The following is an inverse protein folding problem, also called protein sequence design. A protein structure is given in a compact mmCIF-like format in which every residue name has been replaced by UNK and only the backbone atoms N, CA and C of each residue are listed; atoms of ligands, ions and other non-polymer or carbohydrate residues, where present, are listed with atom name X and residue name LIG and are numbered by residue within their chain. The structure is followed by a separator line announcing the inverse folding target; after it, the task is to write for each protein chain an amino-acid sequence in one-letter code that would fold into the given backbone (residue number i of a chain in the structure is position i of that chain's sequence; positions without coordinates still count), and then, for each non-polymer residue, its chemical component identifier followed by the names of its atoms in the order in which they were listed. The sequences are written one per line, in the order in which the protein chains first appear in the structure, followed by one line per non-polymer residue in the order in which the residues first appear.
data_IF_115854596781
#
_entry.id   IF_115854596781
#
_cell.length_a   1.000
_cell.length_b   1.000
_cell.length_c   1.000
_cell.angle_alpha   90.00
_cell.angle_beta   90.00
_cell.angle_gamma   90.00
#
_symmetry.space_group_name_H-M   'P 1'
#
loop_
_entity.id
_entity.type
_entity.pdbx_description
1 polymer ?
#
# COMPACT_ATOMS: atom_id res chain seq x y z
N UNK A 1 34.38 -32.56 -6.89
CA UNK A 1 33.55 -31.31 -6.68
C UNK A 1 33.67 -31.35 -8.33
N UNK A 2 32.66 -29.87 -8.65
CA UNK A 2 32.45 -29.24 -9.53
C UNK A 2 31.27 -29.99 -10.64
N UNK A 3 29.95 -29.72 -10.59
CA UNK A 3 28.63 -29.66 -10.76
C UNK A 3 27.67 -29.52 -11.21
N UNK A 4 26.94 -28.28 -10.31
CA UNK A 4 25.92 -27.77 -9.95
C UNK A 4 25.89 -26.47 -10.53
N UNK A 5 26.22 -25.62 -11.35
CA UNK A 5 26.25 -24.44 -11.21
C UNK A 5 25.69 -23.74 -13.21
N UNK A 6 24.83 -24.11 -13.79
CA UNK A 6 24.63 -24.55 -15.38
C UNK A 6 23.10 -24.40 -15.48
N UNK A 7 22.01 -25.21 -14.68
CA UNK A 7 20.55 -24.78 -15.15
C UNK A 7 20.11 -23.30 -14.61
N UNK A 8 20.39 -22.53 -13.81
CA UNK A 8 19.84 -21.50 -13.69
C UNK A 8 19.73 -20.20 -14.61
N UNK A 9 20.49 -20.13 -15.77
CA UNK A 9 20.98 -19.24 -16.73
C UNK A 9 19.50 -19.09 -17.89
N UNK A 10 19.43 -20.09 -18.02
CA UNK A 10 18.54 -20.46 -19.19
C UNK A 10 16.87 -19.99 -18.77
N UNK A 11 16.16 -20.67 -17.69
CA UNK A 11 14.95 -20.01 -17.17
C UNK A 11 15.36 -18.61 -16.88
N UNK A 12 16.02 -17.69 -16.85
CA UNK A 12 16.25 -16.35 -16.70
C UNK A 12 16.02 -15.69 -18.16
N UNK A 13 16.68 -16.51 -19.01
CA UNK A 13 16.26 -15.52 -20.45
C UNK A 13 15.29 -15.73 -21.10
N UNK A 14 14.63 -16.89 -20.46
CA UNK A 14 13.28 -16.97 -21.12
C UNK A 14 12.34 -16.22 -20.61
N UNK A 15 11.91 -16.21 -19.12
CA UNK A 15 11.71 -15.31 -18.53
C UNK A 15 11.69 -13.46 -18.83
N UNK A 16 12.47 -13.60 -19.09
CA UNK A 16 12.79 -12.02 -19.79
C UNK A 16 12.07 -11.93 -21.06
N UNK A 17 12.34 -12.77 -22.15
CA UNK A 17 11.78 -12.77 -23.91
C UNK A 17 10.06 -13.06 -23.57
N UNK A 18 10.14 -13.98 -22.16
CA UNK A 18 8.61 -13.79 -22.30
C UNK A 18 7.54 -12.63 -21.12
N UNK A 19 8.48 -12.07 -20.83
CA UNK A 19 7.67 -10.83 -19.89
C UNK A 19 7.86 -9.33 -21.26
N UNK A 20 9.27 -9.57 -21.90
CA UNK A 20 8.86 -8.18 -23.05
C UNK A 20 8.13 -8.23 -24.48
N UNK A 21 7.59 -9.79 -24.25
CA UNK A 21 6.83 -10.06 -25.16
C UNK A 21 5.22 -9.24 -24.96
N UNK A 22 5.03 -9.87 -23.51
CA UNK A 22 4.07 -9.51 -22.69
C UNK A 22 4.00 -7.89 -22.85
N UNK A 23 4.64 -7.12 -22.36
CA UNK A 23 4.99 -5.99 -22.27
C UNK A 23 4.77 -5.14 -23.70
N UNK A 24 5.07 -5.66 -24.64
CA UNK A 24 4.38 -4.99 -26.30
C UNK A 24 3.03 -5.67 -26.59
N UNK A 25 1.89 -6.67 -25.89
CA UNK A 25 0.64 -6.74 -25.96
C UNK A 25 0.35 -5.98 -24.90
N UNK A 26 0.16 -6.30 -23.77
CA UNK A 26 0.00 -5.14 -22.23
C UNK A 26 1.04 -4.43 -22.06
N UNK A 27 1.14 -3.05 -21.66
CA UNK A 27 2.19 -2.64 -21.49
C UNK A 27 2.06 -2.17 -20.25
N UNK A 28 2.82 -2.28 -19.56
CA UNK A 28 2.51 -1.82 -18.12
C UNK A 28 2.25 -0.55 -17.62
N UNK A 29 1.29 -0.77 -16.94
CA UNK A 29 0.77 1.23 -16.88
C UNK A 29 0.70 1.23 -15.32
N UNK A 30 1.15 2.81 -14.85
CA UNK A 30 0.55 3.32 -13.54
C UNK A 30 -0.25 3.09 -13.06
N UNK A 31 -0.57 2.37 -12.11
CA UNK A 31 -1.91 1.94 -11.28
C UNK A 31 -2.76 3.37 -10.66
N UNK A 32 -2.14 4.34 -10.49
CA UNK A 32 -2.42 5.60 -10.34
C UNK A 32 -3.06 6.00 -11.86
N UNK A 33 -2.50 6.39 -12.42
CA UNK A 33 -2.84 7.20 -13.75
C UNK A 33 -2.55 7.05 -15.07
N UNK A 34 -2.53 5.47 -14.92
CA UNK A 34 -2.51 5.09 -16.31
C UNK A 34 -1.49 5.55 -17.48
N UNK A 35 -0.49 6.28 -17.17
CA UNK A 35 1.11 6.29 -18.17
C UNK A 35 1.57 5.46 -17.96
N UNK A 36 1.93 4.76 -19.43
CA UNK A 36 2.80 3.98 -19.95
C UNK A 36 4.30 3.84 -18.62
N UNK A 37 4.57 2.45 -18.37
CA UNK A 37 5.84 2.17 -17.43
C UNK A 37 7.00 2.11 -18.26
N UNK A 38 7.95 1.93 -17.65
CA UNK A 38 9.09 1.53 -18.60
C UNK A 38 9.12 -0.08 -18.45
N UNK A 39 9.23 -0.83 -19.83
CA UNK A 39 9.22 -2.31 -20.05
C UNK A 39 9.83 -3.44 -19.22
N UNK A 40 9.97 -3.97 -18.83
CA UNK A 40 10.54 -4.77 -17.53
C UNK A 40 10.81 -4.18 -16.08
N UNK A 41 10.28 -2.95 -15.97
CA UNK A 41 10.53 -2.46 -14.72
C UNK A 41 9.09 -3.12 -13.83
N UNK A 42 9.96 -3.34 -12.30
CA UNK A 42 8.98 -3.88 -11.33
C UNK A 42 8.02 -3.04 -10.33
N UNK A 43 8.31 -1.31 -10.96
CA UNK A 43 7.40 -0.55 -10.64
C UNK A 43 6.09 -0.09 -11.21
N UNK A 44 5.07 -0.20 -10.07
CA UNK A 44 3.81 0.26 -10.23
C UNK A 44 3.40 1.36 -10.10
N UNK A 45 4.14 2.24 -10.05
CA UNK A 45 4.02 3.92 -10.11
C UNK A 45 4.50 4.70 -11.03
N UNK A 46 4.62 5.53 -11.65
CA UNK A 46 5.70 5.96 -12.33
C UNK A 46 5.95 7.61 -11.13
N UNK A 47 7.12 7.83 -11.30
CA UNK A 47 7.84 8.67 -10.87
C UNK A 47 6.75 9.92 -10.46
N UNK A 48 6.31 10.54 -11.20
CA UNK A 48 5.42 11.62 -10.74
C UNK A 48 4.60 11.14 -9.66
N UNK A 49 3.52 10.22 -9.73
CA UNK A 49 2.49 9.42 -9.39
C UNK A 49 3.01 9.16 -7.59
N UNK A 50 4.51 8.24 -7.67
CA UNK A 50 5.37 7.96 -6.43
C UNK A 50 5.72 9.65 -5.87
N UNK A 51 6.34 10.73 -6.52
CA UNK A 51 6.42 11.72 -5.63
C UNK A 51 5.05 12.31 -5.02
N UNK A 52 4.18 12.33 -5.26
CA UNK A 52 2.95 12.64 -5.04
C UNK A 52 2.33 11.87 -3.55
N UNK A 53 2.78 10.79 -3.16
CA UNK A 53 2.75 9.88 -2.62
C UNK A 53 3.08 10.84 -1.33
N UNK A 54 2.06 11.16 0.05
CA UNK A 54 2.58 11.99 0.93
C UNK A 54 1.97 10.85 2.37
N UNK A 55 3.33 10.23 3.06
CA UNK A 55 3.07 9.65 3.75
C UNK A 55 3.08 10.59 5.52
N UNK A 56 2.22 9.86 6.09
CA UNK A 56 1.42 10.67 7.38
C UNK A 56 2.87 10.08 8.50
N UNK A 57 3.99 11.34 9.03
CA UNK A 57 4.80 11.60 9.77
C UNK A 57 4.18 12.54 10.81
N UNK A 58 5.67 11.98 11.81
CA UNK A 58 5.26 12.92 13.48
C UNK A 58 5.59 14.80 12.71
N UNK A 59 5.06 15.92 13.04
CA UNK A 59 4.47 15.61 14.12
C UNK A 59 2.93 15.47 14.15
N UNK A 60 2.47 14.29 14.59
CA UNK A 60 0.82 14.26 14.85
C UNK A 60 0.06 13.67 15.75
N UNK A 61 -0.91 13.42 15.97
CA UNK A 61 -1.83 13.37 17.53
C UNK A 61 -1.47 11.52 17.75
N UNK A 62 -1.18 11.93 19.12
CA UNK A 62 -0.52 10.98 19.44
C UNK A 62 -1.41 9.16 20.02
N UNK A 63 -3.30 10.17 20.52
CA UNK A 63 -4.21 9.28 20.30
C UNK A 63 -4.91 8.95 18.61
N UNK A 64 -5.22 9.64 18.22
CA UNK A 64 -6.21 9.83 16.49
C UNK A 64 -5.43 10.15 15.54
N UNK A 65 -4.12 9.88 15.39
CA UNK A 65 -3.33 10.00 14.56
C UNK A 65 -3.17 11.25 13.35
N UNK A 66 -4.17 12.01 13.83
CA UNK A 66 -4.12 13.18 13.06
C UNK A 66 -2.81 14.77 12.69
N UNK A 67 -2.34 14.15 11.63
CA UNK A 67 -1.14 15.01 11.54
C UNK A 67 -1.26 16.59 11.47
N UNK A 68 -0.13 17.05 12.44
CA UNK A 68 -0.15 18.72 12.87
C UNK A 68 0.26 19.11 11.56
N UNK A 69 -0.06 20.65 11.69
CA UNK A 69 0.67 21.34 10.33
C UNK A 69 1.94 22.62 10.75
N UNK A 70 2.96 21.98 10.63
CA UNK A 70 4.16 23.08 11.28
C UNK A 70 5.63 22.29 10.99
N UNK A 71 6.48 22.76 12.14
CA UNK A 71 7.95 22.17 11.98
C UNK A 71 7.70 21.21 12.38
N UNK A 72 8.62 20.12 11.89
CA UNK A 72 9.21 18.60 12.53
C UNK A 72 9.09 18.80 14.46
N UNK A 73 8.22 18.02 15.03
CA UNK A 73 8.35 17.58 16.66
C UNK A 73 7.83 16.36 16.86
N UNK A 74 7.61 16.42 18.71
CA UNK A 74 6.90 15.19 18.70
C UNK A 74 5.39 15.33 18.82
N UNK A 75 4.69 14.47 18.46
CA UNK A 75 3.26 14.27 18.74
C UNK A 75 2.77 14.75 20.43
N UNK A 76 1.57 14.98 20.28
CA UNK A 76 0.86 15.17 21.59
C UNK A 76 -0.64 15.17 20.88
N UNK A 77 -1.32 15.43 21.99
CA UNK A 77 -2.62 15.30 22.03
C UNK A 77 -3.63 16.58 21.23
N UNK A 78 -4.39 16.33 19.95
CA UNK A 78 -4.93 17.15 19.67
C UNK A 78 -6.32 17.61 20.07
N UNK A 79 -6.67 18.94 19.94
CA UNK A 79 -7.53 19.58 20.80
C UNK A 79 -9.19 18.59 20.85
N UNK A 80 -9.12 17.43 19.93
CA UNK A 80 -10.66 16.78 20.05
C UNK A 80 -10.07 15.79 20.57
N UNK A 81 -9.36 15.12 20.83
CA UNK A 81 -9.12 14.09 21.84
C UNK A 81 -8.46 14.59 23.36
N UNK A 82 -8.29 15.78 23.37
CA UNK A 82 -8.26 16.19 24.87
C UNK A 82 -9.40 16.57 25.53
N UNK A 83 -10.53 17.35 24.33
CA UNK A 83 -11.78 17.48 25.01
C UNK A 83 -12.81 15.72 25.24
N UNK A 84 -12.37 14.86 24.03
CA UNK A 84 -13.38 13.75 23.83
C UNK A 84 -12.41 12.87 23.83
N UNK A 85 -11.89 12.14 24.40
CA UNK A 85 -10.80 10.91 24.26
C UNK A 85 -11.48 9.83 23.46
N UNK A 86 -11.20 9.02 22.72
CA UNK A 86 -11.85 8.20 21.62
C UNK A 86 -11.83 6.99 22.26
N UNK A 87 -12.50 6.15 22.25
CA UNK A 87 -12.82 4.78 23.14
C UNK A 87 -11.55 3.67 22.40
N UNK A 88 -10.28 4.53 22.11
CA UNK A 88 -9.35 3.45 20.91
C UNK A 88 -7.99 4.10 22.21
N UNK A 89 -6.80 3.46 21.70
CA UNK A 89 -5.37 4.06 22.57
C UNK A 89 -4.48 5.08 21.34
N UNK A 90 -4.59 4.40 20.30
CA UNK A 90 -3.99 5.06 19.13
C UNK A 90 -4.52 4.56 17.91
N UNK A 91 -4.70 5.29 16.79
CA UNK A 91 -4.80 5.36 15.50
C UNK A 91 -3.87 5.67 14.51
N UNK A 92 -2.84 5.16 13.57
CA UNK A 92 -2.35 5.76 12.58
C UNK A 92 -2.66 5.16 11.35
N UNK A 93 -2.42 6.41 10.23
CA UNK A 93 -2.27 6.10 8.65
C UNK A 93 -1.13 5.94 8.55
N UNK A 94 -0.85 5.25 6.94
CA UNK A 94 0.59 5.42 6.96
C UNK A 94 0.61 6.74 5.48
N UNK A 95 -0.59 7.10 5.34
CA UNK A 95 -0.38 7.32 3.95
C UNK A 95 -1.39 9.07 4.38
N UNK A 96 -1.54 10.08 3.49
CA UNK A 96 -2.65 10.87 3.77
C UNK A 96 -3.68 10.67 2.10
N UNK A 97 -5.07 10.36 2.78
CA UNK A 97 -6.17 10.10 1.45
C UNK A 97 -6.24 11.04 0.76
N UNK A 98 -4.95 11.58 -0.39
CA UNK A 98 -4.85 12.13 -0.97
C UNK A 98 -4.37 11.79 -2.17
N UNK A 99 -4.51 12.14 -3.35
CA UNK A 99 -3.51 12.26 -4.89
C UNK A 99 -3.86 10.80 -5.44
N UNK A 100 -2.51 10.34 -5.65
CA UNK A 100 -1.97 8.66 -6.28
C UNK A 100 -2.94 7.78 -4.79
N UNK A 101 -2.66 8.12 -3.80
CA UNK A 101 -3.09 7.07 -2.86
C UNK A 101 -4.71 6.60 -2.73
N UNK A 102 -5.16 8.22 -3.01
CA UNK A 102 -6.84 7.98 -3.15
C UNK A 102 -7.42 7.45 -4.29
N UNK A 103 -6.93 7.52 -5.74
CA UNK A 103 -7.65 6.91 -6.86
C UNK A 103 -7.42 5.26 -6.63
N UNK A 104 -5.97 4.81 -5.82
CA UNK A 104 -5.73 3.42 -5.76
C UNK A 104 -6.40 2.58 -4.55
N UNK A 105 -6.96 3.23 -3.11
CA UNK A 105 -7.74 2.89 -2.69
C UNK A 105 -8.98 2.75 -3.06
N UNK A 106 -9.65 3.80 -4.05
CA UNK A 106 -11.20 3.98 -4.73
C UNK A 106 -11.00 2.68 -5.57
N UNK A 107 -10.06 2.13 -6.38
CA UNK A 107 -10.09 1.54 -7.24
C UNK A 107 -9.79 0.01 -6.88
N UNK A 108 -8.97 0.03 -5.58
CA UNK A 108 -9.07 -1.20 -4.99
C UNK A 108 -10.44 -1.91 -4.44
N UNK A 109 -10.95 -0.62 -3.71
CA UNK A 109 -12.69 -0.92 -3.02
C UNK A 109 -13.60 -1.42 -3.32
N UNK A 110 -13.88 -0.71 -5.15
CA UNK A 110 -14.76 -0.90 -6.00
C UNK A 110 -14.16 -1.54 -7.01
N UNK A 111 -13.64 -2.06 -7.48
CA UNK A 111 -12.85 -2.66 -8.91
C UNK A 111 -12.84 -3.54 -8.64
N UNK A 112 -12.19 -4.36 -7.67
CA UNK A 112 -10.83 -5.36 -7.69
C UNK A 112 -9.84 -4.95 -8.00
N UNK A 113 -9.55 -3.88 -8.31
CA UNK A 113 -7.88 -3.88 -8.84
C UNK A 113 -7.14 -4.21 -8.09
N UNK A 114 -5.93 -5.53 -8.58
CA UNK A 114 -5.14 -6.30 -8.25
C UNK A 114 -3.60 -5.43 -8.59
N UNK A 115 -3.82 -4.47 -9.53
CA UNK A 115 -3.13 -3.56 -9.62
C UNK A 115 -2.89 -2.59 -8.95
N UNK A 116 -3.76 -2.23 -8.43
CA UNK A 116 -3.80 -1.52 -7.38
C UNK A 116 -4.00 -1.48 -6.01
N UNK A 117 -3.97 -2.74 -5.38
CA UNK A 117 -4.21 -2.99 -4.53
C UNK A 117 -2.76 -4.29 -4.37
N UNK A 118 -1.37 -4.37 -4.93
CA UNK A 118 -0.21 -4.47 -5.23
C UNK A 118 0.66 -3.48 -5.00
N UNK A 119 0.15 -2.22 -5.99
CA UNK A 119 1.19 -0.49 -5.28
C UNK A 119 0.60 -0.33 -4.08
N UNK A 120 -0.62 -0.55 -3.59
CA UNK A 120 -0.72 0.17 -2.51
C UNK A 120 0.40 -0.90 -1.10
N UNK A 121 0.32 -2.07 -1.50
CA UNK A 121 0.82 -3.15 -0.33
C UNK A 121 2.81 -2.80 -0.52
N UNK A 122 3.03 -1.96 -1.72
CA UNK A 122 4.62 -1.75 -2.02
C UNK A 122 4.43 -0.72 -1.53
N UNK A 123 3.58 0.37 -1.42
CA UNK A 123 3.68 1.78 -0.91
C UNK A 123 3.93 1.23 0.67
N UNK A 124 2.98 0.77 1.11
CA UNK A 124 2.62 0.31 2.93
C UNK A 124 4.03 -0.17 2.83
N UNK A 125 4.59 -1.04 2.44
CA UNK A 125 6.08 -1.96 2.97
C UNK A 125 6.80 -0.51 2.86
N UNK A 126 7.19 -0.06 2.22
CA UNK A 126 7.73 1.37 2.11
C UNK A 126 8.14 2.83 3.10
N UNK A 127 6.76 2.63 2.99
CA UNK A 127 6.29 3.74 4.28
C UNK A 127 7.09 3.45 5.80
N UNK A 128 7.09 4.61 6.18
CA UNK A 128 8.04 4.36 7.72
C UNK A 128 6.76 3.67 8.73
N UNK A 129 7.15 2.62 9.35
CA UNK A 129 6.53 2.25 10.73
C UNK A 129 6.12 3.12 11.51
N UNK A 130 4.77 2.48 11.89
CA UNK A 130 3.91 3.32 12.34
C UNK A 130 4.11 3.79 14.07
N UNK A 131 4.45 4.39 14.40
CA UNK A 131 4.91 4.51 16.01
C UNK A 131 3.62 3.94 16.59
N UNK A 132 3.64 2.41 16.87
CA UNK A 132 2.96 1.52 17.31
C UNK A 132 3.88 0.47 17.69
N UNK A 133 3.50 -0.46 19.10
CA UNK A 133 4.17 -1.34 19.34
C UNK A 133 3.78 -2.77 18.23
N UNK A 134 4.32 -3.58 18.28
CA UNK A 134 3.70 -4.88 17.26
C UNK A 134 2.81 -5.43 18.43
N UNK A 135 1.53 -6.06 16.99
CA UNK A 135 0.40 -6.36 17.66
C UNK A 135 0.10 -7.58 18.49
N UNK A 136 0.00 -8.40 19.16
CA UNK A 136 -0.05 -9.81 19.55
C UNK A 136 -1.36 -10.33 18.44
N UNK A 137 -2.21 -9.45 18.22
CA UNK A 137 -3.21 -10.19 17.33
C UNK A 137 -3.79 -9.01 16.01
N UNK A 138 -3.70 -9.94 15.20
CA UNK A 138 -4.47 -8.67 14.30
C UNK A 138 -5.99 -9.07 13.78
N UNK A 139 -6.91 -8.22 13.66
CA UNK A 139 -8.23 -8.30 13.44
C UNK A 139 -8.69 -7.13 12.46
N UNK A 140 -8.52 -8.06 11.17
CA UNK A 140 -9.19 -7.22 10.02
C UNK A 140 -10.54 -6.53 10.61
N UNK A 141 -11.37 -5.89 9.55
CA UNK A 141 -12.62 -4.87 10.31
C UNK A 141 -13.65 -6.07 8.93
N UNK A 142 -14.46 -6.46 9.83
CA UNK A 142 -15.35 -7.56 8.98
C UNK A 142 -16.11 -6.56 7.86
N UNK A 143 -16.81 -6.97 6.66
CA UNK A 143 -17.27 -6.52 5.80
C UNK A 143 -19.10 -6.99 5.75
N UNK A 144 -19.91 -6.57 6.18
CA UNK A 144 -21.25 -6.81 6.05
C UNK A 144 -21.44 -7.63 4.85
N UNK A 145 -22.22 -9.01 5.26
CA UNK A 145 -22.75 -10.10 4.14
C UNK A 145 -22.79 -9.78 3.21
N UNK A 146 -24.03 -8.53 2.86
CA UNK A 146 -24.07 -8.61 1.50
C UNK A 146 -23.61 -7.17 0.79
N UNK A 147 -22.32 -6.71 1.22
CA UNK A 147 -21.38 -6.09 0.53
C UNK A 147 -20.13 -7.64 0.51
N UNK A 148 -20.17 -7.97 1.49
CA UNK A 148 -18.92 -9.42 0.63
C UNK A 148 -19.61 -10.11 -0.24
N UNK A 149 -20.55 -10.37 -0.28
CA UNK A 149 -21.55 -11.32 -1.60
C UNK A 149 -21.34 -10.23 -2.80
N UNK A 150 -21.46 -9.34 -2.62
CA UNK A 150 -21.24 -8.22 -3.83
C UNK A 150 -20.07 -8.47 -4.17
N UNK A 151 -19.27 -8.37 -3.48
CA UNK A 151 -17.47 -7.48 -4.07
C UNK A 151 -16.77 -8.71 -4.34
N UNK A 152 -17.03 -9.99 -3.17
CA UNK A 152 -16.26 -11.46 -3.14
C UNK A 152 -15.03 -11.64 -2.46
N UNK A 153 -14.62 -10.08 -2.04
CA UNK A 153 -13.67 -10.36 -0.64
C UNK A 153 -13.94 -9.33 0.98
N UNK A 154 -13.10 -9.10 1.31
CA UNK A 154 -12.36 -8.39 2.66
C UNK A 154 -11.73 -7.47 2.06
N UNK A 155 -11.46 -6.37 1.80
CA UNK A 155 -10.81 -5.15 1.88
C UNK A 155 -9.26 -5.25 2.74
N UNK A 156 -9.87 -5.08 3.68
CA UNK A 156 -9.00 -5.14 5.30
C UNK A 156 -8.41 -6.85 5.86
N UNK A 157 -9.13 -7.76 5.34
CA UNK A 157 -8.60 -9.08 5.24
C UNK A 157 -7.45 -9.32 4.50
N UNK A 158 -8.00 -8.59 2.86
CA UNK A 158 -6.21 -9.12 2.01
C UNK A 158 -5.20 -8.27 2.01
N UNK A 159 -5.28 -6.86 3.00
CA UNK A 159 -4.21 -6.12 3.32
C UNK A 159 -3.59 -6.74 4.27
N UNK A 160 -4.59 -7.68 5.56
CA UNK A 160 -4.11 -7.89 6.27
C UNK A 160 -2.76 -9.05 6.15
N UNK A 161 -3.46 -10.27 5.60
CA UNK A 161 -2.74 -11.12 4.83
C UNK A 161 -1.62 -11.03 4.18
N UNK A 162 -1.67 -9.71 3.70
CA UNK A 162 -0.67 -9.79 2.49
C UNK A 162 0.75 -8.72 3.22
N UNK A 163 0.74 -8.09 4.60
CA UNK A 163 1.16 -7.23 5.02
C UNK A 163 2.15 -7.96 6.51
N UNK A 164 0.87 -8.53 7.18
CA UNK A 164 1.20 -9.56 8.11
C UNK A 164 1.61 -11.00 7.78
N UNK A 165 2.08 -11.40 7.57
CA UNK A 165 2.20 -13.17 7.11
C UNK A 165 2.39 -13.65 9.03
#
# INVERSE_FOLDING_TARGET
MLGIRRRHRGRALIRRGAALLRDLVFPPRCAACDRPLAPGGADRLCGACRSEVRAVTSPCCTACGEPFHGPPGTGHLCGRCLRQPPPFAAARASFRYEGPVRVLLQRFKYRDDGHAFRALCELARAAPAPDLPPPDLLVPVPLHPARLRERGFNQALRLSRRLFP
#
